data_IF_883457392643
#
_entry.id   IF_883457392643
#
_cell.length_a   1.000
_cell.length_b   1.000
_cell.length_c   1.000
_cell.angle_alpha   90.00
_cell.angle_beta   90.00
_cell.angle_gamma   90.00
#
_symmetry.space_group_name_H-M   'P 1'
#
loop_
_entity.id
_entity.type
_entity.pdbx_description
1 polymer ?
#
# COMPACT_ATOMS: atom_id res chain seq x y z
N UNK A 1 26.55 -21.97 1.05
CA UNK A 1 25.21 -20.98 1.12
C UNK A 1 26.07 -19.34 1.60
N UNK A 2 26.11 -18.28 0.35
CA UNK A 2 26.83 -17.09 0.76
C UNK A 2 26.84 -17.08 1.80
N UNK A 3 27.72 -16.05 2.39
CA UNK A 3 27.30 -15.56 4.02
C UNK A 3 26.66 -14.36 3.86
N UNK A 4 25.59 -14.31 4.14
CA UNK A 4 24.60 -12.90 4.41
C UNK A 4 25.52 -12.07 4.48
N UNK A 5 25.24 -10.79 4.29
CA UNK A 5 25.96 -9.65 4.93
C UNK A 5 24.94 -8.79 5.46
N UNK A 6 25.80 -8.17 6.57
CA UNK A 6 25.04 -7.17 7.89
C UNK A 6 23.86 -6.28 7.08
N UNK A 7 24.11 -5.78 6.05
CA UNK A 7 23.27 -4.94 5.17
C UNK A 7 22.18 -5.84 4.82
N UNK A 8 22.05 -6.71 3.70
CA UNK A 8 20.94 -7.59 3.47
C UNK A 8 19.71 -7.85 4.98
N UNK A 9 20.45 -8.20 5.81
CA UNK A 9 19.72 -8.59 7.19
C UNK A 9 18.91 -7.69 7.21
N UNK A 10 19.54 -5.95 7.62
CA UNK A 10 19.20 -4.84 8.29
C UNK A 10 17.79 -4.48 6.37
N UNK A 11 18.13 -4.41 5.63
CA UNK A 11 17.14 -4.19 4.54
C UNK A 11 15.51 -4.86 4.31
N UNK A 12 16.44 -6.43 4.26
CA UNK A 12 15.26 -7.27 4.56
C UNK A 12 14.19 -7.30 5.67
N UNK A 13 14.68 -6.48 6.90
CA UNK A 13 13.97 -6.33 8.44
C UNK A 13 13.55 -5.00 7.94
N UNK A 14 13.77 -4.13 7.42
CA UNK A 14 13.14 -3.03 6.78
C UNK A 14 11.92 -3.25 5.75
N UNK A 15 12.30 -3.72 4.50
CA UNK A 15 11.19 -3.96 4.02
C UNK A 15 10.32 -5.21 4.51
N UNK A 16 10.52 -6.31 5.55
CA UNK A 16 9.35 -6.83 5.94
C UNK A 16 8.49 -6.10 7.19
N UNK A 17 9.10 -5.24 8.00
CA UNK A 17 8.40 -4.20 9.04
C UNK A 17 7.60 -3.67 8.07
N UNK A 18 8.23 -2.45 6.96
CA UNK A 18 7.48 -1.66 6.63
C UNK A 18 6.23 -2.54 6.37
N UNK A 19 6.24 -3.37 5.07
CA UNK A 19 5.51 -4.06 4.99
C UNK A 19 3.80 -4.83 5.58
N UNK A 20 4.60 -5.06 6.76
CA UNK A 20 3.36 -5.05 7.88
C UNK A 20 2.80 -4.25 8.43
N UNK A 21 3.39 -3.04 8.59
CA UNK A 21 2.76 -1.94 9.01
C UNK A 21 1.87 -0.99 7.50
N UNK A 22 2.16 -1.28 6.78
CA UNK A 22 1.35 -1.01 5.68
C UNK A 22 -0.02 -1.43 5.21
N UNK A 23 0.06 -3.44 5.64
CA UNK A 23 -0.52 -4.45 5.50
C UNK A 23 -2.38 -3.62 6.50
N UNK A 24 -1.09 -3.26 7.91
CA UNK A 24 -2.54 -3.32 8.98
C UNK A 24 -2.91 -1.97 8.68
N UNK A 25 -2.27 -0.74 7.82
CA UNK A 25 -3.20 0.62 7.44
C UNK A 25 -3.86 0.41 6.64
N UNK A 26 -3.52 -0.83 5.28
CA UNK A 26 -4.55 -0.66 4.05
C UNK A 26 -5.74 -1.46 4.71
N UNK A 27 -5.90 -2.61 5.88
CA UNK A 27 -6.92 -3.28 6.37
C UNK A 27 -7.62 -2.46 7.10
N UNK A 28 -7.09 -0.86 7.84
CA UNK A 28 -8.20 -0.02 8.66
C UNK A 28 -8.50 0.60 7.26
N UNK A 29 -7.80 0.93 6.20
CA UNK A 29 -8.01 1.88 5.25
C UNK A 29 -9.49 1.25 4.64
N UNK A 30 -9.15 0.01 3.60
CA UNK A 30 -10.08 -0.53 3.20
C UNK A 30 -11.46 -1.24 3.92
N UNK A 31 -11.56 -1.94 5.11
CA UNK A 31 -12.64 -1.95 5.70
C UNK A 31 -13.15 -1.76 6.49
N UNK A 32 -12.81 -0.56 7.50
CA UNK A 32 -13.51 0.28 8.56
C UNK A 32 -13.16 1.95 7.69
N UNK A 33 -12.58 2.49 7.12
CA UNK A 33 -12.25 4.10 6.97
C UNK A 33 -13.18 3.68 5.17
N UNK A 34 -13.31 3.28 4.18
CA UNK A 34 -13.92 2.68 3.33
C UNK A 34 -15.17 1.92 3.93
N UNK A 35 -16.50 2.79 4.30
CA UNK A 35 -17.44 2.13 4.29
C UNK A 35 -18.45 2.44 3.52
N UNK A 36 -19.30 2.29 3.94
CA UNK A 36 -20.88 2.97 2.65
C UNK A 36 -21.44 4.51 2.99
N UNK A 37 -20.73 4.81 3.75
CA UNK A 37 -20.92 6.28 4.28
C UNK A 37 -19.93 7.12 3.56
N UNK A 38 -18.40 6.55 3.62
CA UNK A 38 -17.42 7.15 3.17
C UNK A 38 -17.87 6.93 1.27
N UNK A 39 -18.49 5.43 0.90
CA UNK A 39 -18.46 5.51 -0.86
C UNK A 39 -19.43 6.17 -0.82
N UNK A 40 -20.74 6.74 -0.58
CA UNK A 40 -21.67 7.86 -0.63
C UNK A 40 -21.01 9.01 -0.67
N UNK A 41 -20.49 9.75 -0.26
CA UNK A 41 -19.83 10.55 -0.22
C UNK A 41 -18.95 10.98 -1.44
N UNK A 42 -18.17 9.73 -1.87
CA UNK A 42 -17.04 9.53 -3.11
C UNK A 42 -17.72 9.88 -4.20
N UNK A 43 -19.48 9.01 -4.35
CA UNK A 43 -20.41 8.76 -5.67
C UNK A 43 -21.15 10.43 -5.33
N UNK A 44 -21.64 11.13 -4.45
CA UNK A 44 -21.76 12.33 -4.21
C UNK A 44 -20.95 13.19 -4.93
N UNK A 45 -20.01 13.67 -4.32
CA UNK A 45 -18.36 13.93 -4.65
C UNK A 45 -18.26 14.22 -6.19
N UNK A 46 -18.62 12.44 -6.93
CA UNK A 46 -18.32 12.28 -8.53
C UNK A 46 -19.32 12.80 -9.09
N UNK A 47 -20.69 13.41 -8.38
CA UNK A 47 -21.64 13.34 -9.54
C UNK A 47 -22.30 12.22 -9.67
N UNK A 48 -22.26 10.90 -9.34
CA UNK A 48 -22.83 9.93 -9.29
C UNK A 48 -24.27 9.85 -8.47
N UNK A 49 -25.06 8.63 -8.32
CA UNK A 49 -26.25 8.54 -7.98
C UNK A 49 -25.60 7.31 -6.45
N UNK A 50 -26.11 8.05 -5.46
CA UNK A 50 -25.98 6.58 -4.24
C UNK A 50 -26.86 5.61 -4.25
N UNK A 51 -27.04 5.41 -5.36
CA UNK A 51 -27.85 3.91 -5.12
C UNK A 51 -27.11 2.89 -3.79
N UNK A 52 -27.86 2.11 -3.52
CA UNK A 52 -27.76 0.71 -2.83
C UNK A 52 -26.77 -0.08 -3.44
N UNK A 53 -27.07 -0.22 -4.80
CA UNK A 53 -26.00 -1.00 -5.94
C UNK A 53 -24.71 -0.18 -6.52
N UNK A 54 -25.23 1.08 -6.63
CA UNK A 54 -23.97 1.89 -7.04
C UNK A 54 -22.78 2.10 -5.85
N UNK A 55 -23.27 1.82 -4.66
CA UNK A 55 -22.22 1.94 -3.28
C UNK A 55 -21.76 0.29 -3.56
N UNK A 56 -22.64 -0.45 -3.45
CA UNK A 56 -22.06 -1.80 -3.40
C UNK A 56 -20.74 -2.13 -4.46
N UNK A 57 -21.04 -1.59 -4.98
CA UNK A 57 -20.54 -1.99 -6.70
C UNK A 57 -19.20 -1.37 -6.19
N UNK A 58 -19.13 0.09 -5.96
CA UNK A 58 -17.46 0.69 -5.94
C UNK A 58 -17.08 0.64 -4.76
N UNK A 59 -17.78 -0.25 -3.46
CA UNK A 59 -17.26 -0.58 -2.25
C UNK A 59 -16.59 -1.98 -2.51
N UNK A 60 -17.33 -2.99 -2.83
CA UNK A 60 -16.40 -4.63 -3.31
C UNK A 60 -15.25 -4.39 -4.53
N UNK A 61 -15.49 -3.32 -5.50
CA UNK A 61 -14.20 -2.87 -6.15
C UNK A 61 -13.26 -2.34 -5.42
N UNK A 62 -13.01 -1.55 -4.58
CA UNK A 62 -11.70 -1.26 -3.46
C UNK A 62 -11.47 -2.58 -2.36
N UNK A 63 -12.26 -3.20 -1.86
CA UNK A 63 -12.32 -4.25 -1.51
C UNK A 63 -11.18 -5.52 -2.24
N UNK A 64 -11.80 -5.76 -3.11
CA UNK A 64 -11.14 -6.39 -4.11
C UNK A 64 -9.47 -5.96 -4.48
N UNK A 65 -9.47 -4.98 -4.97
CA UNK A 65 -8.44 -4.07 -5.02
C UNK A 65 -7.05 -4.10 -3.56
N UNK A 66 -8.08 -3.77 -3.13
CA UNK A 66 -7.27 -3.69 -1.35
C UNK A 66 -7.27 -5.07 -0.79
N UNK A 67 -7.82 -6.25 -0.94
CA UNK A 67 -7.26 -7.78 -1.21
C UNK A 67 -5.96 -7.86 -1.37
N UNK A 68 -5.80 -7.70 -3.06
CA UNK A 68 -4.73 -7.99 -3.85
C UNK A 68 -3.43 -7.60 -2.67
N UNK A 69 -3.52 -6.13 -2.33
CA UNK A 69 -2.42 -5.05 -1.93
C UNK A 69 -2.21 -5.59 -0.76
N UNK A 70 -3.46 -6.22 -0.04
CA UNK A 70 -2.89 -6.80 1.31
C UNK A 70 -1.88 -7.91 1.16
N UNK A 71 -2.44 -9.00 0.46
CA UNK A 71 -1.59 -9.94 0.13
C UNK A 71 0.02 -10.30 -0.68
N UNK A 72 -0.21 -9.12 -1.55
CA UNK A 72 0.71 -8.76 -2.11
C UNK A 72 2.25 -7.51 -0.88
N UNK A 73 1.70 -6.85 0.21
CA UNK A 73 2.46 -6.38 1.53
C UNK A 73 2.63 -7.98 2.12
N UNK A 74 1.71 -8.69 2.75
CA UNK A 74 1.74 -10.13 3.45
C UNK A 74 3.51 -10.52 2.75
N UNK A 75 3.41 -10.46 1.25
CA UNK A 75 4.55 -11.40 0.78
C UNK A 75 5.97 -10.73 1.19
N UNK A 76 6.14 -9.39 1.84
CA UNK A 76 7.11 -8.91 2.15
C UNK A 76 7.60 -9.30 3.75
N UNK A 77 6.88 -9.60 4.27
CA UNK A 77 7.17 -10.24 5.80
C UNK A 77 7.89 -11.77 4.98
N UNK A 78 8.35 -12.12 4.34
CA UNK A 78 9.04 -13.30 3.97
C UNK A 78 10.24 -12.68 3.68
N UNK A 79 10.68 -11.14 3.71
CA UNK A 79 12.41 -11.13 3.71
C UNK A 79 12.81 -11.22 5.32
N UNK A 80 12.09 -11.55 5.81
CA UNK A 80 12.58 -12.07 7.19
C UNK A 80 13.81 -13.42 7.33
N UNK A 81 12.72 -14.40 6.19
CA UNK A 81 13.33 -15.82 6.41
C UNK A 81 14.47 -15.66 4.69
N UNK A 82 13.69 -15.45 3.86
CA UNK A 82 14.37 -15.33 2.41
C UNK A 82 14.65 -13.89 1.56
N UNK A 83 16.16 -13.81 1.55
CA UNK A 83 16.09 -12.73 0.58
C UNK A 83 16.41 -12.50 -0.53
N UNK A 84 15.73 -13.15 -1.46
CA UNK A 84 15.70 -13.32 -2.59
C UNK A 84 15.59 -12.32 -3.97
N UNK A 85 16.45 -12.29 -5.03
CA UNK A 85 16.29 -10.80 -5.97
C UNK A 85 15.15 -10.46 -6.26
N UNK A 86 14.20 -12.05 -6.74
CA UNK A 86 12.59 -11.71 -7.25
C UNK A 86 12.09 -11.46 -6.08
N UNK A 87 12.24 -11.20 -4.65
CA UNK A 87 11.65 -10.78 -3.64
C UNK A 87 11.86 -9.32 -3.61
N UNK A 88 12.69 -8.51 -3.85
CA UNK A 88 12.83 -7.16 -4.44
C UNK A 88 12.84 -6.64 -5.22
N UNK A 89 12.17 -6.94 -6.13
CA UNK A 89 11.64 -6.52 -7.74
C UNK A 89 10.10 -6.82 -7.70
N UNK A 90 9.69 -7.96 -6.51
CA UNK A 90 8.66 -8.19 -6.55
C UNK A 90 7.90 -6.97 -5.41
N UNK A 91 8.97 -6.83 -4.63
CA UNK A 91 8.27 -5.43 -3.55
C UNK A 91 8.21 -4.62 -4.07
N UNK A 92 9.30 -4.00 -4.75
CA UNK A 92 9.64 -2.90 -5.60
C UNK A 92 8.26 -2.53 -6.71
N UNK A 93 7.60 -3.22 -7.06
CA UNK A 93 6.73 -3.46 -8.04
C UNK A 93 5.38 -2.97 -7.37
N UNK A 94 5.31 -3.49 -6.27
CA UNK A 94 4.05 -3.43 -4.97
C UNK A 94 3.85 -2.27 -4.52
N UNK A 95 5.19 -1.63 -4.18
CA UNK A 95 4.98 -0.55 -3.51
C UNK A 95 4.41 1.08 -4.70
N UNK A 96 5.57 0.71 -5.32
CA UNK A 96 5.40 1.53 -6.57
C UNK A 96 4.09 1.37 -7.30
N UNK A 97 3.42 0.11 -6.97
CA UNK A 97 2.17 0.27 -8.03
C UNK A 97 0.44 0.34 -7.27
N UNK A 98 1.07 0.25 -5.85
CA UNK A 98 -0.02 0.63 -4.88
C UNK A 98 0.17 2.70 -4.56
N UNK A 99 1.05 2.80 -4.65
CA UNK A 99 0.87 3.66 -4.48
C UNK A 99 0.59 4.69 -5.79
N UNK A 100 1.33 4.54 -7.10
CA UNK A 100 1.00 5.08 -8.44
C UNK A 100 -1.00 4.87 -8.35
N UNK A 101 -1.40 3.81 -8.54
CA UNK A 101 -2.75 3.42 -8.52
C UNK A 101 -3.54 4.42 -7.38
N UNK A 102 -3.13 4.30 -6.31
CA UNK A 102 -3.30 5.27 -5.43
C UNK A 102 -3.38 6.58 -5.05
N UNK A 103 -2.65 7.62 -5.83
CA UNK A 103 -2.14 8.60 -6.31
C UNK A 103 -3.45 9.43 -7.51
N UNK A 104 -3.87 8.24 -8.37
CA UNK A 104 -4.92 8.42 -9.70
C UNK A 104 -5.81 9.22 -8.69
N UNK A 105 -6.49 8.33 -7.63
CA UNK A 105 -7.99 8.76 -7.23
C UNK A 105 -7.97 9.69 -5.76
N UNK A 106 -6.15 9.83 -5.36
CA UNK A 106 -6.27 10.12 -3.99
C UNK A 106 -7.00 11.23 -3.38
N UNK A 107 -6.81 12.27 -4.36
CA UNK A 107 -8.23 13.59 -3.93
C UNK A 107 -9.47 13.21 -3.51
N UNK A 108 -9.82 12.59 -4.50
CA UNK A 108 -11.46 12.21 -4.25
C UNK A 108 -11.59 11.12 -3.00
N UNK A 109 -10.73 10.00 -3.04
CA UNK A 109 -10.46 9.45 -1.51
C UNK A 109 -10.43 10.43 -0.31
N UNK A 110 -9.69 11.25 -0.47
CA UNK A 110 -9.64 11.88 0.72
C UNK A 110 -10.39 12.99 0.84
N UNK A 111 -11.35 13.59 0.40
CA UNK A 111 -12.64 14.42 0.32
C UNK A 111 -13.81 13.54 0.86
N UNK A 112 -13.87 12.27 0.04
CA UNK A 112 -14.93 11.43 0.34
C UNK A 112 -15.19 11.03 1.90
N UNK A 113 -13.45 10.96 2.57
CA UNK A 113 -13.24 11.00 3.56
C UNK A 113 -13.77 11.87 4.71
N UNK A 114 -13.05 13.04 3.97
CA UNK A 114 -13.31 14.04 5.30
C UNK A 114 -14.72 14.40 5.14
N UNK A 115 -15.46 14.36 4.18
CA UNK A 115 -16.64 14.68 4.22
C UNK A 115 -17.76 13.75 4.80
N UNK A 116 -17.06 12.49 5.44
CA UNK A 116 -18.27 11.44 5.95
C UNK A 116 -17.44 11.02 7.48
N UNK A 117 -16.19 11.65 7.68
CA UNK A 117 -15.92 11.05 9.22
C UNK A 117 -14.94 12.12 9.17
N UNK A 118 -13.32 12.01 9.04
CA UNK A 118 -12.55 13.21 9.93
C UNK A 118 -11.61 13.26 9.49
N UNK A 119 -10.52 13.61 9.50
CA UNK A 119 -8.89 13.91 9.42
C UNK A 119 -8.24 12.48 9.42
N UNK A 120 -8.31 12.37 10.87
CA UNK A 120 -7.13 11.17 11.36
C UNK A 120 -7.82 9.77 10.69
N UNK A 121 -9.15 9.47 10.27
CA UNK A 121 -9.51 8.83 9.40
C UNK A 121 -9.11 8.45 7.89
N UNK A 122 -7.75 9.62 7.67
CA UNK A 122 -7.45 9.54 6.21
C UNK A 122 -5.57 9.42 5.92
N UNK A 123 -5.44 9.26 7.50
CA UNK A 123 -3.59 8.82 7.95
C UNK A 123 -3.32 7.30 7.16
N UNK A 124 -4.46 6.37 7.71
CA UNK A 124 -3.84 4.92 7.03
C UNK A 124 -3.73 5.03 5.40
N UNK A 125 -4.34 5.88 4.77
CA UNK A 125 -3.85 5.94 3.19
C UNK A 125 -2.93 6.82 2.90
N UNK A 126 -2.12 7.64 3.55
CA UNK A 126 -1.57 8.77 3.40
C UNK A 126 -0.13 8.25 3.60
N UNK A 127 -0.19 7.52 4.65
CA UNK A 127 0.88 6.93 5.50
C UNK A 127 1.65 5.60 4.36
N UNK A 128 0.58 4.48 4.17
CA UNK A 128 0.42 3.71 3.38
C UNK A 128 1.56 4.35 1.48
N UNK A 129 0.67 5.56 1.35
CA UNK A 129 1.31 5.93 -0.53
C UNK A 129 2.39 6.41 -0.37
N UNK A 130 2.81 7.63 1.35
CA UNK A 130 3.91 8.47 1.07
C UNK A 130 4.95 7.17 1.61
N UNK A 131 4.78 6.06 3.07
CA UNK A 131 5.97 5.32 2.55
C UNK A 131 6.04 4.01 1.51
N UNK A 132 4.87 3.78 0.91
CA UNK A 132 5.23 2.83 -0.70
C UNK A 132 6.46 3.96 -1.10
N UNK A 133 6.32 5.20 -1.68
CA UNK A 133 6.95 6.05 -2.48
C UNK A 133 8.68 6.01 -1.56
N UNK A 134 9.15 6.45 -0.88
CA UNK A 134 9.97 5.72 0.16
C UNK A 134 10.79 5.13 0.08
N UNK A 135 10.11 3.62 -0.08
CA UNK A 135 10.47 2.77 0.27
C UNK A 135 10.98 1.94 -1.48
N UNK A 136 9.85 2.45 -2.53
CA UNK A 136 10.71 2.65 -3.70
C UNK A 136 11.72 3.03 -4.09
N UNK A 137 11.71 3.96 -3.52
CA UNK A 137 12.89 4.87 -3.95
C UNK A 137 14.30 4.78 -3.48
N UNK A 138 13.99 4.25 -1.97
CA UNK A 138 15.22 3.76 -1.48
C UNK A 138 15.76 2.43 -2.27
N UNK A 139 14.96 1.79 -2.58
CA UNK A 139 15.56 0.50 -3.63
C UNK A 139 15.85 0.47 -4.40
N UNK A 140 15.07 1.49 -5.63
CA UNK A 140 16.07 1.46 -6.34
C UNK A 140 17.28 2.64 -6.22
N UNK A 141 17.41 3.18 -5.66
CA UNK A 141 18.85 3.99 -5.43
C UNK A 141 19.75 2.98 -4.58
N UNK A 142 19.71 1.85 -3.87
CA UNK A 142 20.42 0.71 -3.58
C UNK A 142 20.69 0.06 -4.66
N UNK A 143 19.78 0.03 -6.00
CA UNK A 143 19.68 -1.20 -6.74
C UNK A 143 21.32 -0.16 -7.82
N UNK A 144 20.34 0.64 -8.16
CA UNK A 144 21.42 1.68 -8.85
C UNK A 144 22.93 1.40 -8.35
N UNK A 145 23.02 2.17 -6.98
CA UNK A 145 24.26 1.73 -6.37
C UNK A 145 25.37 0.70 -6.28
N UNK A 146 24.72 -0.52 -6.46
CA UNK A 146 25.34 -1.76 -6.84
C UNK A 146 25.70 -2.11 -5.35
N UNK A 147 24.90 -1.16 -4.07
CA UNK A 147 25.59 -1.62 -2.65
C UNK A 147 24.55 -3.05 -2.18
N UNK A 148 25.70 -3.83 -1.71
CA UNK A 148 26.11 -5.50 -1.12
C UNK A 148 24.05 -5.07 -0.50
N UNK A 149 23.39 -5.74 -0.95
CA UNK A 149 21.70 -5.83 -0.88
C UNK A 149 21.21 -7.22 -0.84
N UNK A 150 20.19 -7.81 -0.97
CA UNK A 150 19.65 -8.75 -1.47
C UNK A 150 19.24 -9.14 -3.17
N UNK A 151 19.36 -7.45 -3.86
CA UNK A 151 19.40 -7.72 -5.21
C UNK A 151 20.51 -7.73 -5.80
N UNK A 152 21.70 -9.03 -5.54
CA UNK A 152 22.83 -9.13 -5.99
C UNK A 152 22.65 -10.74 -6.48
#
# INVERSE_FOLDING_TARGET
MAETTRREVVTGNVIAISSLIFFILLIIHNFFVLDTTTVKSLLSLAGQKTTTHSVNQVLNSFRFDGIMYLLAYLAGVIAYWNRHPYLWWFMFAVYISNAFFTLVNLYMVVQGILEAKNVIAAFPILIVVIGSLILAAYMLIVSIKRKSTFNR
#
